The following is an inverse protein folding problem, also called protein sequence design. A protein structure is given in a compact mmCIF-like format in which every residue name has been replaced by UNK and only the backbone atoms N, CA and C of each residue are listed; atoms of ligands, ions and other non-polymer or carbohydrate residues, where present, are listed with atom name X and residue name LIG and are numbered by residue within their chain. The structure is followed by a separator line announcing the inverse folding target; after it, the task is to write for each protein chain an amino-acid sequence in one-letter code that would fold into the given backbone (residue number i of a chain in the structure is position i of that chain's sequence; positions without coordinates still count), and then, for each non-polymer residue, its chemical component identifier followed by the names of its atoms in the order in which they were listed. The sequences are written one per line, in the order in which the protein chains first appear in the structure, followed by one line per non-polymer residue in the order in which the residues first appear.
data_IF_101428591712
#
_entry.id   IF_101428591712
#
_cell.length_a   1.000
_cell.length_b   1.000
_cell.length_c   1.000
_cell.angle_alpha   90.00
_cell.angle_beta   90.00
_cell.angle_gamma   90.00
#
_symmetry.space_group_name_H-M   'P 1'
#
loop_
_entity.id
_entity.type
_entity.pdbx_description
1 polymer ?
#
# COMPACT_ATOMS: atom_id res chain seq x y z
N UNK A 1 -2.47 -5.50 5.92
CA UNK A 1 -1.61 -5.16 6.97
C UNK A 1 -2.62 -5.01 7.92
N UNK A 2 -3.85 -3.98 8.03
CA UNK A 2 -4.48 -3.42 8.87
C UNK A 2 -3.80 -2.51 9.68
N UNK A 3 -2.42 -2.08 9.52
CA UNK A 3 -1.53 -1.70 10.26
C UNK A 3 -1.41 0.20 9.62
N UNK A 4 -1.39 0.84 10.39
CA UNK A 4 -0.99 2.43 9.67
C UNK A 4 0.35 2.35 9.05
N UNK A 5 -0.11 3.35 7.97
CA UNK A 5 1.39 3.44 7.43
C UNK A 5 2.41 4.10 8.66
N UNK A 6 3.64 4.12 8.52
CA UNK A 6 4.71 4.61 8.97
C UNK A 6 5.07 4.99 10.62
N UNK A 7 3.77 3.88 11.13
CA UNK A 7 3.59 3.70 12.91
C UNK A 7 4.66 4.24 13.37
N UNK A 8 5.89 3.79 13.42
CA UNK A 8 6.96 3.71 13.40
C UNK A 8 7.69 5.26 13.55
N UNK A 9 7.54 6.27 13.25
CA UNK A 9 7.77 7.07 12.20
C UNK A 9 7.64 8.00 12.92
N UNK A 10 8.10 9.55 13.32
CA UNK A 10 7.83 10.99 13.88
C UNK A 10 7.12 11.27 12.11
N UNK A 11 6.09 12.11 12.54
CA UNK A 11 5.07 12.35 11.30
C UNK A 11 5.32 13.71 10.81
N UNK A 12 7.13 14.03 10.80
CA UNK A 12 7.37 15.51 10.70
C UNK A 12 7.86 15.85 8.97
N UNK A 13 9.01 16.68 9.16
CA UNK A 13 8.92 17.56 7.70
C UNK A 13 10.20 16.13 7.29
N UNK A 14 11.14 14.96 7.89
CA UNK A 14 11.92 14.40 7.97
C UNK A 14 11.24 13.34 6.85
N UNK A 15 9.90 13.12 7.34
CA UNK A 15 9.23 11.65 6.57
C UNK A 15 8.65 12.16 5.23
N UNK A 16 8.15 13.57 5.60
CA UNK A 16 7.86 13.82 4.30
C UNK A 16 8.42 14.25 3.57
N UNK A 17 10.08 14.10 3.52
CA UNK A 17 10.88 14.21 2.77
C UNK A 17 11.27 13.14 2.48
N UNK A 18 11.52 12.02 3.38
CA UNK A 18 12.30 10.50 2.96
C UNK A 18 10.64 10.19 1.87
N UNK A 19 9.51 10.33 1.99
CA UNK A 19 7.82 10.09 1.47
C UNK A 19 8.39 10.75 -0.27
N UNK A 20 8.99 11.87 0.11
CA UNK A 20 9.40 12.50 -1.45
C UNK A 20 10.40 12.12 -2.02
N UNK A 21 11.32 11.03 -1.37
CA UNK A 21 12.36 10.94 -2.29
C UNK A 21 11.68 9.13 -2.55
N UNK A 22 10.65 8.82 -2.17
CA UNK A 22 10.44 7.55 -3.06
C UNK A 22 9.67 6.51 -1.46
N UNK A 23 10.23 7.03 -0.26
CA UNK A 23 10.10 5.85 0.51
C UNK A 23 8.53 5.80 0.85
N UNK A 24 8.17 4.34 0.30
CA UNK A 24 6.85 3.79 0.87
C UNK A 24 6.73 3.03 2.04
N UNK A 25 5.57 3.13 2.41
CA UNK A 25 5.16 1.86 3.59
C UNK A 25 6.07 0.16 3.18
N UNK A 26 6.39 -0.10 4.03
CA UNK A 26 7.10 -1.75 3.52
C UNK A 26 5.44 -2.66 3.18
N UNK A 27 5.66 -3.04 2.24
CA UNK A 27 4.67 -4.26 1.91
C UNK A 27 5.28 -5.93 1.59
N UNK A 28 5.53 -6.85 2.24
CA UNK A 28 5.83 -8.20 2.33
C UNK A 28 5.50 -8.70 1.74
N UNK A 29 5.58 -9.94 0.87
CA UNK A 29 4.97 -10.91 0.50
C UNK A 29 5.35 -12.21 1.79
N UNK A 30 3.94 -13.18 2.13
CA UNK A 30 2.68 -12.89 1.34
C UNK A 30 1.82 -12.13 2.10
N UNK A 31 1.53 -10.80 2.52
CA UNK A 31 1.16 -10.24 3.31
C UNK A 31 -0.17 -9.54 2.43
N UNK A 32 0.29 -9.46 1.63
CA UNK A 32 -0.58 -9.16 0.32
C UNK A 32 -0.24 -9.78 -1.12
N UNK A 33 -1.07 -10.37 -2.10
CA UNK A 33 -1.22 -10.88 -3.14
C UNK A 33 -0.31 -10.66 -3.84
N UNK A 34 0.81 -10.79 -4.83
CA UNK A 34 2.01 -10.34 -5.47
C UNK A 34 0.84 -9.39 -6.79
N UNK A 35 0.38 -9.60 -7.21
CA UNK A 35 -0.75 -9.16 -8.41
C UNK A 35 -1.04 -7.81 -7.82
N UNK A 36 -1.52 -7.74 -6.77
CA UNK A 36 -1.55 -6.60 -5.83
C UNK A 36 -0.48 -5.60 -5.51
N UNK A 37 0.31 -6.23 -4.86
CA UNK A 37 1.88 -5.43 -4.41
C UNK A 37 2.10 -4.87 -5.69
N UNK A 38 2.49 -5.54 -6.57
CA UNK A 38 2.68 -5.02 -8.20
C UNK A 38 1.73 -3.53 -8.54
N UNK A 39 0.37 -3.60 -8.13
CA UNK A 39 -0.39 -2.73 -8.49
C UNK A 39 -0.02 -1.31 -7.89
N UNK A 40 0.07 -1.39 -6.46
CA UNK A 40 0.72 -0.94 -5.52
C UNK A 40 2.05 0.08 -5.64
N UNK A 41 2.91 -0.24 -6.03
CA UNK A 41 4.13 -0.01 -6.45
C UNK A 41 4.33 0.48 -7.72
N UNK A 42 3.51 0.53 -8.81
CA UNK A 42 2.80 1.38 -9.53
C UNK A 42 2.09 2.56 -9.34
N UNK A 43 1.71 2.09 -8.80
CA UNK A 43 0.79 3.80 -8.17
C UNK A 43 1.56 4.33 -7.00
N UNK A 44 2.22 4.10 -7.01
CA UNK A 44 3.59 5.21 -6.23
C UNK A 44 4.63 5.15 -6.52
N UNK A 45 5.08 5.01 -7.97
CA UNK A 45 5.80 5.21 -8.89
C UNK A 45 6.43 6.68 -8.79
N UNK A 46 7.92 7.29 -8.52
CA UNK A 46 8.29 8.02 -8.98
C UNK A 46 8.02 9.07 -10.23
N UNK A 47 7.84 8.02 -11.30
CA UNK A 47 7.88 8.56 -12.68
C UNK A 47 6.56 8.64 -12.95
N UNK A 48 5.71 9.99 -12.74
CA UNK A 48 4.23 10.31 -13.26
C UNK A 48 4.04 9.27 -14.18
N UNK A 49 4.74 8.49 -15.34
CA UNK A 49 3.93 8.06 -16.88
C UNK A 49 4.10 6.66 -16.69
N UNK A 50 4.69 6.14 -15.25
CA UNK A 50 4.23 4.81 -14.82
C UNK A 50 3.10 4.82 -14.17
N UNK A 51 2.63 5.75 -13.28
CA UNK A 51 1.96 5.05 -12.66
C UNK A 51 0.24 5.36 -13.66
N UNK A 52 -0.37 4.21 -12.90
CA UNK A 52 -1.79 4.05 -13.66
C UNK A 52 -2.67 4.82 -13.56
N UNK A 53 -3.04 5.32 -14.96
CA UNK A 53 -4.66 6.08 -14.78
C UNK A 53 -5.98 5.36 -13.83
N UNK A 54 -6.99 6.11 -13.66
CA UNK A 54 -7.93 6.05 -12.70
C UNK A 54 -8.83 4.13 -13.53
N UNK A 55 -9.03 4.55 -15.41
CA UNK A 55 -9.24 3.29 -15.48
C UNK A 55 -8.70 2.56 -15.44
N UNK A 56 -7.46 2.49 -16.01
CA UNK A 56 -6.62 1.19 -15.51
C UNK A 56 -6.40 0.48 -14.19
N UNK A 57 -6.82 1.18 -13.24
CA UNK A 57 -6.70 0.75 -11.95
C UNK A 57 -8.15 0.03 -12.11
N UNK A 58 -9.13 0.58 -12.08
CA UNK A 58 -10.85 0.13 -12.46
C UNK A 58 -10.55 -1.11 -12.89
N UNK A 59 -9.95 -1.46 -14.37
CA UNK A 59 -9.85 -2.78 -15.18
C UNK A 59 -9.39 -3.94 -13.82
N UNK A 60 -8.33 -3.39 -13.89
CA UNK A 60 -7.02 -4.17 -12.84
C UNK A 60 -8.32 -5.07 -11.62
N UNK A 61 -8.51 -4.09 -11.06
CA UNK A 61 -9.64 -4.30 -9.67
C UNK A 61 -10.90 -5.13 -10.20
N UNK A 62 -11.51 -5.04 -11.75
CA UNK A 62 -12.68 -5.86 -12.00
C UNK A 62 -12.23 -7.40 -12.34
N UNK A 63 -10.74 -7.43 -13.15
CA UNK A 63 -10.25 -8.51 -13.35
C UNK A 63 -9.83 -9.54 -12.08
N UNK A 64 -9.77 -8.68 -10.81
CA UNK A 64 -9.30 -9.49 -9.45
C UNK A 64 -10.43 -10.05 -9.20
N UNK A 65 -11.53 -9.21 -9.35
CA UNK A 65 -12.96 -9.42 -8.81
C UNK A 65 -13.49 -10.79 -9.37
N UNK A 66 -13.35 -10.46 -10.84
CA UNK A 66 -13.94 -12.02 -11.67
C UNK A 66 -13.09 -13.16 -11.20
N UNK A 67 -11.68 -13.01 -11.45
CA UNK A 67 -10.93 -14.17 -11.11
C UNK A 67 -11.34 -14.88 -9.63
N UNK A 68 -11.43 -13.72 -8.95
CA UNK A 68 -12.07 -14.60 -6.99
C UNK A 68 -13.67 -15.10 -7.26
N UNK A 69 -14.21 -14.65 -8.02
CA UNK A 69 -15.88 -14.23 -7.78
C UNK A 69 -16.43 -15.62 -8.60
N UNK A 70 -15.95 -15.37 -9.69
CA UNK A 70 -16.27 -16.24 -10.89
C UNK A 70 -15.76 -17.85 -10.82
N UNK A 71 -16.15 -19.09 -10.31
CA UNK A 71 -15.72 -20.12 -10.67
C UNK A 71 -16.48 -21.07 -11.74
N UNK A 72 -16.91 -20.45 -12.59
CA UNK A 72 -17.10 -21.18 -13.84
C UNK A 72 -16.04 -21.96 -15.02
N UNK A 73 -14.80 -21.39 -14.78
CA UNK A 73 -13.70 -22.16 -15.56
C UNK A 73 -12.66 -22.92 -14.72
N UNK A 74 -12.27 -24.10 -14.91
CA UNK A 74 -10.94 -24.84 -14.33
C UNK A 74 -10.67 -23.59 -13.35
N UNK A 75 -10.90 -23.42 -12.17
CA UNK A 75 -10.83 -22.21 -11.50
C UNK A 75 -9.08 -22.58 -10.00
N UNK A 76 -8.99 -24.11 -10.18
CA UNK A 76 -7.69 -24.79 -9.44
C UNK A 76 -6.32 -23.97 -10.24
N UNK A 77 -6.21 -23.67 -11.30
CA UNK A 77 -4.86 -22.83 -11.97
C UNK A 77 -4.70 -21.56 -12.38
N UNK A 78 -5.71 -20.68 -12.00
CA UNK A 78 -6.23 -19.19 -11.81
C UNK A 78 -5.10 -18.61 -10.99
N UNK A 79 -3.79 -18.09 -11.38
CA UNK A 79 -2.49 -17.41 -10.42
C UNK A 79 -3.40 -16.50 -9.56
N UNK A 80 -4.40 -15.37 -9.68
CA UNK A 80 -4.27 -14.18 -9.01
C UNK A 80 -5.45 -15.01 -8.01
N UNK A 81 -6.20 -16.18 -8.02
CA UNK A 81 -6.70 -16.71 -7.21
C UNK A 81 -6.13 -17.21 -6.09
N UNK A 82 -4.97 -18.00 -6.48
CA UNK A 82 -4.03 -18.81 -5.78
C UNK A 82 -3.13 -17.35 -5.06
N UNK A 83 -2.82 -16.42 -5.50
CA UNK A 83 -2.33 -15.60 -4.71
C UNK A 83 -3.37 -15.10 -3.88
N UNK A 84 -4.49 -14.68 -3.95
CA UNK A 84 -5.58 -14.20 -2.76
C UNK A 84 -5.05 -15.27 -1.61
N UNK A 85 -5.59 -16.59 -2.13
CA UNK A 85 -6.08 -17.66 -1.06
C UNK A 85 -4.46 -17.71 -0.11
N UNK A 86 -3.36 -17.91 -0.78
CA UNK A 86 -1.82 -17.66 0.06
C UNK A 86 -1.99 -16.25 0.75
N UNK A 87 -1.62 -15.42 0.51
CA UNK A 87 -2.02 -14.43 1.03
C UNK A 87 -3.11 -14.25 2.57
N UNK A 88 -4.29 -15.08 2.24
CA UNK A 88 -5.02 -14.78 3.30
C UNK A 88 -4.98 -16.34 4.74
N UNK A 89 -4.02 -17.31 3.89
CA UNK A 89 -3.55 -18.45 4.73
C UNK A 89 -2.37 -17.62 5.62
N UNK A 90 -1.49 -16.86 5.11
CA UNK A 90 -0.62 -16.49 5.70
C UNK A 90 -1.35 -15.29 6.93
N UNK A 91 -2.29 -14.42 6.31
CA UNK A 91 -2.98 -13.58 7.20
C UNK A 91 -3.65 -13.97 8.16
N UNK A 92 -4.29 -15.25 8.38
CA UNK A 92 -4.65 -15.78 9.09
C UNK A 92 -3.75 -16.55 10.37
N UNK A 93 -2.77 -16.88 9.51
CA UNK A 93 -1.49 -17.19 10.56
C UNK A 93 -0.90 -16.26 11.55
N UNK A 94 -0.97 -15.28 10.89
CA UNK A 94 -0.33 -14.08 11.51
C UNK A 94 -1.44 -13.66 12.74
N UNK A 95 -2.60 -13.73 12.31
CA UNK A 95 -3.70 -13.33 13.19
C UNK A 95 -3.74 -13.82 14.68
N UNK A 96 -3.22 -15.12 14.42
CA UNK A 96 -3.85 -16.75 15.31
C UNK A 96 -2.40 -16.31 16.01
N UNK A 97 -1.06 -16.05 15.27
CA UNK A 97 -0.01 -16.01 16.38
C UNK A 97 0.35 -14.34 16.94
N UNK A 98 -0.63 -13.65 16.62
CA UNK A 98 -0.56 -12.53 17.15
C UNK A 98 -1.84 -12.10 18.05
N UNK A 99 -1.76 -12.90 19.43
CA UNK A 99 -2.45 -12.39 20.32
C UNK A 99 -1.65 -10.79 21.05
N UNK A 100 -1.72 -9.90 20.50
CA UNK A 100 -1.60 -8.53 20.89
C UNK A 100 -0.08 -7.82 20.76
N UNK A 101 0.54 -7.96 19.03
CA UNK A 101 1.28 -7.07 19.06
C UNK A 101 1.07 -5.48 19.13
N UNK A 102 1.31 -4.72 19.67
CA UNK A 102 1.07 -3.34 19.86
C UNK A 102 2.64 -2.82 18.99
N UNK A 103 2.26 -2.84 17.43
CA UNK A 103 4.02 -2.07 17.67
C UNK A 103 3.60 -0.75 17.92
N UNK A 104 4.42 -0.27 18.90
CA UNK A 104 4.67 1.27 19.28
C UNK A 104 4.76 1.71 18.18
N UNK A 105 3.79 2.34 18.55
CA UNK A 105 3.62 4.11 17.75
C UNK A 105 4.80 4.84 18.11
N UNK A 106 5.54 5.51 16.91
CA UNK A 106 6.03 6.81 17.65
C UNK A 106 5.05 7.96 18.45
N UNK A 107 5.32 8.28 19.53
CA UNK A 107 4.85 9.13 20.16
C UNK A 107 4.71 10.43 19.30
N UNK A 108 5.30 10.78 18.35
CA UNK A 108 4.92 11.81 17.13
C UNK A 108 4.33 11.58 16.19
N UNK A 109 3.37 10.17 15.70
CA UNK A 109 3.12 9.37 14.99
C UNK A 109 1.80 10.23 14.99
N UNK A 110 0.71 10.89 14.04
CA UNK A 110 0.02 12.00 13.83
C UNK A 110 -1.19 11.32 12.95
N UNK A 111 -2.53 10.67 12.55
CA UNK A 111 -3.51 9.95 12.06
C UNK A 111 -4.50 11.03 12.13
N UNK A 112 -4.55 12.02 12.37
CA UNK A 112 -5.48 13.12 12.45
C UNK A 112 -5.29 14.19 11.62
N UNK A 113 -6.26 15.07 11.11
CA UNK A 113 -5.83 16.18 9.98
C UNK A 113 -5.49 17.29 10.96
N UNK A 114 -3.92 17.79 10.36
CA UNK A 114 -3.67 18.84 10.61
C UNK A 114 -3.05 19.68 9.51
N UNK A 115 -2.51 20.90 9.55
CA UNK A 115 -1.70 21.71 8.16
C UNK A 115 -0.62 21.05 7.54
N UNK A 116 -0.51 20.62 6.46
CA UNK A 116 0.77 19.99 5.67
C UNK A 116 1.68 21.18 5.47
N UNK A 117 1.27 22.69 5.48
CA UNK A 117 1.82 23.51 5.05
C UNK A 117 3.67 23.84 6.15
N UNK A 118 3.36 23.94 7.27
CA UNK A 118 4.76 23.75 8.24
C UNK A 118 5.36 22.93 7.76
N UNK A 119 5.14 20.96 7.22
CA UNK A 119 6.22 20.48 6.84
C UNK A 119 6.59 20.32 5.92
N UNK A 120 6.12 20.84 4.67
CA UNK A 120 6.51 21.08 3.34
C UNK A 120 7.10 22.06 2.59
N UNK A 121 7.39 23.59 4.26
CA UNK A 121 7.78 24.85 3.14
C UNK A 121 9.70 24.77 2.72
N UNK A 122 10.34 23.68 3.31
CA UNK A 122 11.02 22.54 3.10
C UNK A 122 11.69 22.06 1.67
N UNK A 123 10.60 21.57 1.59
CA UNK A 123 10.36 20.79 0.27
C UNK A 123 10.54 21.54 -1.08
N UNK A 124 11.50 21.24 -2.32
CA UNK A 124 11.12 21.37 -3.04
C UNK A 124 9.65 20.95 -4.37
N UNK A 125 9.97 21.88 -5.13
CA UNK A 125 8.80 22.19 -6.11
C UNK A 125 8.05 20.85 -6.44
N UNK A 126 9.02 19.77 -6.82
CA UNK A 126 9.02 18.74 -7.69
C UNK A 126 8.00 17.67 -6.66
N UNK A 127 7.95 17.48 -5.72
CA UNK A 127 7.61 16.68 -4.45
C UNK A 127 6.52 18.02 -4.77
N UNK A 128 6.00 18.60 -4.41
CA UNK A 128 4.57 19.50 -4.46
C UNK A 128 3.99 19.53 -5.86
N UNK A 129 4.56 19.21 -6.77
CA UNK A 129 4.02 19.36 -8.26
C UNK A 129 3.62 18.16 -8.65
N UNK A 130 2.94 16.85 -7.45
CA UNK A 130 2.07 16.21 -7.84
C UNK A 130 0.49 16.57 -7.88
N UNK A 131 0.53 17.51 -8.89
CA UNK A 131 -0.99 18.08 -9.61
C UNK A 131 -1.93 16.52 -9.59
N UNK A 132 -2.52 16.40 -8.85
CA UNK A 132 -3.70 15.27 -9.16
C UNK A 132 -4.57 16.05 -10.65
#
# INVERSE_FOLDING_TARGET
TGRQPFADYAHDKFLAFDICNGNIPEIKEPEAPECYIKLMKKCWDSNLNNRPNVTEVEEFISLLLTSIYNAENDADNDEIKIQFEEAEVFRKAILLSIEETTHPHHPQAIYISRLLNPLTKDLNSECLDCAI
#
